data_IF_631055370809
#
_entry.id   IF_631055370809
#
_cell.length_a   1.000
_cell.length_b   1.000
_cell.length_c   1.000
_cell.angle_alpha   90.00
_cell.angle_beta   90.00
_cell.angle_gamma   90.00
#
_symmetry.space_group_name_H-M   'P 1'
#
loop_
_entity.id
_entity.type
_entity.pdbx_description
1 polymer ?
#
# COMPACT_ATOMS: atom_id res chain seq x y z
N UNK A 1 -13.27 -4.65 -15.12
CA UNK A 1 -12.24 -3.74 -15.05
C UNK A 1 -11.82 -4.34 -16.11
N UNK A 2 -10.69 -4.28 -16.98
CA UNK A 2 -10.40 -4.50 -17.99
C UNK A 2 -8.46 -4.69 -17.27
N UNK A 3 -8.08 -5.74 -18.00
CA UNK A 3 -6.26 -5.19 -17.67
C UNK A 3 -5.50 -4.55 -18.21
N UNK A 4 -4.05 -3.73 -17.49
CA UNK A 4 -3.72 -2.98 -18.09
C UNK A 4 -2.57 -3.44 -18.51
N UNK A 5 -2.22 -3.24 -20.25
CA UNK A 5 -1.06 -3.62 -20.72
C UNK A 5 -0.38 -2.64 -21.16
N UNK A 6 -0.73 -1.82 -21.51
CA UNK A 6 0.20 -0.37 -22.03
C UNK A 6 -0.28 0.99 -21.28
N UNK A 7 0.08 2.51 -21.67
CA UNK A 7 0.09 3.10 -21.16
C UNK A 7 -1.22 3.75 -21.66
N UNK A 8 -1.76 3.49 -22.87
CA UNK A 8 -3.50 4.02 -23.18
C UNK A 8 -4.53 3.23 -22.22
N UNK A 9 -4.16 1.68 -21.52
CA UNK A 9 -4.59 1.08 -20.76
C UNK A 9 -5.58 1.77 -19.35
N UNK A 10 -4.78 2.83 -19.40
CA UNK A 10 -5.04 3.55 -18.11
C UNK A 10 -5.81 5.11 -18.30
N UNK A 11 -6.13 5.69 -19.55
CA UNK A 11 -6.84 6.20 -19.47
C UNK A 11 -8.55 6.05 -19.03
N UNK A 12 -9.11 7.37 -18.40
CA UNK A 12 -10.15 7.12 -17.49
C UNK A 12 -10.18 6.07 -16.41
N UNK A 13 -9.25 5.50 -16.02
CA UNK A 13 -9.27 4.71 -14.65
C UNK A 13 -9.36 5.48 -13.67
N UNK A 14 -9.67 5.00 -12.59
CA UNK A 14 -9.82 5.77 -11.23
C UNK A 14 -9.60 4.74 -10.16
N UNK A 15 -7.97 5.21 -10.04
CA UNK A 15 -7.35 4.33 -9.12
C UNK A 15 -7.43 4.68 -7.55
N UNK A 16 -7.31 4.23 -6.72
CA UNK A 16 -6.98 4.63 -5.33
C UNK A 16 -5.27 4.95 -5.20
N UNK A 17 -4.88 5.87 -4.28
CA UNK A 17 -3.36 5.99 -3.94
C UNK A 17 -3.91 6.95 -2.55
N UNK A 18 -2.46 6.68 -1.75
CA UNK A 18 -2.63 7.36 -0.72
C UNK A 18 -3.23 9.01 -0.48
N UNK A 19 -3.05 9.79 -1.32
CA UNK A 19 -2.85 10.88 -1.63
C UNK A 19 -1.88 12.07 -1.88
N UNK A 20 -0.74 11.56 -1.79
CA UNK A 20 0.47 12.78 -2.23
C UNK A 20 0.08 12.99 -3.46
N UNK A 21 0.58 14.28 -3.95
CA UNK A 21 0.54 14.84 -4.60
C UNK A 21 1.34 14.42 -5.90
N UNK A 22 2.62 13.77 -5.74
CA UNK A 22 3.18 12.73 -6.60
C UNK A 22 2.46 11.42 -7.05
N UNK A 23 1.43 11.08 -6.35
CA UNK A 23 0.84 9.77 -7.43
C UNK A 23 -0.20 10.02 -7.64
N UNK A 24 -1.04 11.18 -7.36
CA UNK A 24 -1.93 11.89 -7.95
C UNK A 24 -1.50 12.50 -9.38
N UNK A 25 -0.01 13.09 -9.73
CA UNK A 25 0.09 13.31 -10.56
C UNK A 25 0.85 12.52 -11.80
N UNK A 26 0.88 11.54 -11.31
CA UNK A 26 1.90 10.42 -12.02
C UNK A 26 0.78 9.58 -12.72
N UNK A 27 -0.76 9.38 -12.10
CA UNK A 27 -2.08 8.79 -12.71
C UNK A 27 -2.93 9.83 -13.54
N UNK A 28 -2.13 11.06 -13.46
CA UNK A 28 -3.01 12.05 -14.35
C UNK A 28 -2.10 12.01 -15.57
N UNK A 29 -0.97 11.83 -15.62
CA UNK A 29 0.15 11.81 -16.67
C UNK A 29 -0.03 10.98 -17.74
N UNK A 30 -0.34 9.74 -17.32
CA UNK A 30 -0.92 8.44 -18.18
C UNK A 30 -2.68 8.65 -18.26
N UNK A 31 -3.64 9.38 -17.96
CA UNK A 31 -4.99 9.30 -18.39
C UNK A 31 -6.08 8.87 -17.24
N UNK A 32 -5.07 8.49 -16.48
CA UNK A 32 -5.75 7.92 -15.01
C UNK A 32 -6.47 9.17 -14.13
N UNK A 33 -7.06 8.84 -13.15
CA UNK A 33 -7.97 9.75 -12.09
C UNK A 33 -7.25 9.17 -10.47
N UNK A 34 -6.05 9.65 -10.29
CA UNK A 34 -5.68 9.08 -8.53
C UNK A 34 -6.88 9.55 -7.82
N UNK A 35 -7.46 8.76 -6.62
CA UNK A 35 -8.39 9.31 -6.36
C UNK A 35 -8.16 8.88 -4.31
N UNK A 36 -7.89 9.58 -3.71
CA UNK A 36 -6.95 9.42 -2.38
C UNK A 36 -8.31 9.46 -1.56
N UNK A 37 -8.18 8.14 -0.84
CA UNK A 37 -8.32 7.35 0.38
C UNK A 37 -8.21 6.34 1.38
N UNK A 38 -8.60 6.23 2.37
CA UNK A 38 -8.00 4.95 3.04
C UNK A 38 -8.61 4.13 2.88
N UNK A 39 -7.10 3.51 3.48
CA UNK A 39 -7.28 1.85 2.81
C UNK A 39 -8.56 1.16 3.44
N UNK A 40 -9.28 1.29 4.51
CA UNK A 40 -10.24 0.78 4.57
C UNK A 40 -11.41 1.02 3.65
N UNK A 41 -11.86 1.84 2.90
CA UNK A 41 -12.43 2.28 2.56
C UNK A 41 -12.45 1.92 0.84
N UNK A 42 -11.17 1.39 0.41
CA UNK A 42 -10.89 0.89 -0.80
C UNK A 42 -11.50 -0.65 -1.51
N UNK A 43 -11.76 -1.19 -0.30
CA UNK A 43 -13.15 -2.82 -0.84
C UNK A 43 -14.22 -2.37 -1.46
N UNK A 44 -14.99 -1.45 -0.46
CA UNK A 44 -16.44 -0.82 -0.80
C UNK A 44 -16.16 -0.34 -1.83
N UNK A 45 -15.22 0.34 -2.07
CA UNK A 45 -15.46 1.74 -3.49
C UNK A 45 -14.96 0.62 -4.20
N UNK A 46 -14.70 -0.57 -4.63
CA UNK A 46 -13.82 -1.44 -5.57
C UNK A 46 -15.40 -1.88 -5.84
N UNK A 47 -16.33 -2.91 -4.92
CA UNK A 47 -17.45 -3.76 -5.11
C UNK A 47 -18.75 -2.55 -5.33
N UNK A 48 -18.72 -1.21 -4.93
CA UNK A 48 -19.89 -0.58 -5.41
C UNK A 48 -19.29 0.45 -7.00
N UNK A 49 -18.27 0.06 -7.57
CA UNK A 49 -17.68 0.13 -8.62
C UNK A 49 -17.61 2.06 -8.87
N UNK A 50 -17.29 2.60 -7.67
CA UNK A 50 -16.44 4.26 -7.61
C UNK A 50 -14.94 4.30 -7.94
N UNK A 51 -14.38 3.69 -7.66
CA UNK A 51 -13.30 3.32 -8.59
C UNK A 51 -13.09 1.87 -9.29
N UNK A 52 -11.74 1.93 -10.12
CA UNK A 52 -11.52 0.53 -10.62
C UNK A 52 -10.53 -0.18 -10.24
N UNK A 53 -9.65 0.46 -9.26
CA UNK A 53 -8.59 -0.67 -8.53
C UNK A 53 -7.77 0.00 -7.29
N UNK A 54 -6.76 -0.23 -6.99
CA UNK A 54 -5.81 -0.08 -5.88
C UNK A 54 -4.33 0.41 -6.51
N UNK A 55 -3.87 1.30 -6.12
CA UNK A 55 -2.25 1.16 -6.09
C UNK A 55 -1.74 0.52 -4.71
N UNK A 56 -1.34 -0.38 -4.39
CA UNK A 56 -0.59 -0.44 -3.34
C UNK A 56 0.85 -1.58 -3.55
N UNK A 57 1.51 -2.34 -2.54
CA UNK A 57 2.51 -3.32 -2.85
C UNK A 57 1.66 -4.44 -2.36
N UNK A 58 1.89 -5.40 -3.01
CA UNK A 58 1.44 -6.94 -2.81
C UNK A 58 1.14 -7.77 -1.30
N UNK A 59 2.21 -7.00 -0.37
CA UNK A 59 1.55 -7.42 1.04
C UNK A 59 0.79 -7.13 1.57
N UNK A 60 -0.07 -5.91 0.59
CA UNK A 60 -1.44 -5.55 1.37
C UNK A 60 -2.38 -6.74 0.44
N UNK A 61 -2.58 -6.46 -0.62
CA UNK A 61 -3.26 -7.43 -1.39
C UNK A 61 -3.66 -9.24 -1.02
N UNK A 62 -2.67 -9.58 -0.74
CA UNK A 62 -3.17 -10.85 0.14
C UNK A 62 -3.72 -11.06 1.40
N UNK A 63 -3.48 -10.14 2.66
CA UNK A 63 -3.74 -10.03 3.53
C UNK A 63 -5.18 -9.82 3.49
N UNK A 64 -5.62 -8.45 3.08
CA UNK A 64 -6.79 -7.99 2.23
C UNK A 64 -7.79 -8.44 1.89
N UNK A 65 -7.45 -9.89 0.97
CA UNK A 65 -8.25 -10.63 0.35
C UNK A 65 -8.44 -9.87 -1.19
N UNK A 66 -7.99 -9.45 -1.68
CA UNK A 66 -8.16 -8.35 -2.66
C UNK A 66 -8.40 -9.01 -4.18
N UNK A 67 -8.03 -10.62 -4.33
CA UNK A 67 -8.01 -11.72 -5.15
C UNK A 67 -9.85 -11.60 -5.37
N UNK A 68 -9.95 -11.72 -4.23
CA UNK A 68 -11.93 -11.81 -4.38
C UNK A 68 -12.91 -10.91 -5.05
N UNK A 69 -12.37 -9.80 -5.11
CA UNK A 69 -12.60 -8.66 -5.72
C UNK A 69 -12.04 -8.07 -7.14
N UNK A 70 -10.54 -7.82 -7.30
CA UNK A 70 -9.76 -7.70 -7.98
C UNK A 70 -8.87 -8.48 -8.82
N UNK A 71 -9.19 -8.62 -10.35
CA UNK A 71 -8.70 -10.01 -11.02
C UNK A 71 -7.97 -9.59 -11.56
N UNK A 72 -7.28 -8.67 -11.67
CA UNK A 72 -6.11 -8.24 -12.40
C UNK A 72 -4.71 -7.34 -11.58
N UNK A 73 -3.48 -7.92 -11.37
CA UNK A 73 -2.42 -7.19 -10.79
C UNK A 73 -1.19 -6.53 -11.62
N UNK A 74 -0.94 -5.34 -12.01
CA UNK A 74 -0.22 -4.75 -12.37
C UNK A 74 0.76 -4.69 -11.62
N UNK A 75 2.51 -5.16 -12.24
CA UNK A 75 3.48 -4.59 -11.60
C UNK A 75 4.23 -3.55 -12.31
N UNK A 76 3.81 -2.52 -11.53
CA UNK A 76 4.29 -1.35 -12.78
C UNK A 76 5.71 -0.66 -12.10
N UNK A 77 6.11 -1.15 -10.70
CA UNK A 77 7.54 -0.58 -10.25
C UNK A 77 7.34 0.65 -10.11
N UNK A 78 6.46 1.32 -9.93
CA UNK A 78 6.39 2.67 -10.28
C UNK A 78 6.95 3.48 -8.74
N UNK A 79 7.11 3.08 -7.73
CA UNK A 79 7.45 3.62 -6.81
C UNK A 79 7.87 2.27 -5.34
N UNK A 80 8.70 3.36 -4.29
CA UNK A 80 8.41 2.65 -3.33
C UNK A 80 7.77 3.20 -2.01
N UNK A 81 7.34 1.90 -1.26
CA UNK A 81 6.48 2.53 -0.57
C UNK A 81 7.41 2.43 1.20
N UNK A 82 7.99 3.39 1.75
CA UNK A 82 8.30 3.32 2.99
C UNK A 82 7.12 3.25 3.90
N UNK A 83 6.82 2.49 5.36
CA UNK A 83 6.31 2.64 6.30
C UNK A 83 6.67 2.48 7.10
N UNK A 84 6.75 3.77 7.75
CA UNK A 84 6.79 4.62 9.83
C UNK A 84 6.03 3.68 10.55
N UNK A 85 6.96 3.09 11.77
CA UNK A 85 6.08 3.24 12.79
C UNK A 85 6.37 4.26 13.46
N UNK A 86 5.14 5.17 14.23
CA UNK A 86 5.24 6.27 15.21
C UNK A 86 4.74 5.87 16.36
N UNK A 87 4.81 6.69 17.40
CA UNK A 87 4.33 7.13 18.40
C UNK A 87 4.16 8.68 19.34
N UNK A 88 3.42 9.06 19.86
CA UNK A 88 3.52 10.72 20.54
C UNK A 88 4.82 10.12 21.44
N UNK A 89 5.53 11.15 20.80
CA UNK A 89 6.91 11.54 21.95
C UNK A 89 6.28 12.03 23.04
N UNK A 90 5.24 12.84 23.19
CA UNK A 90 5.12 13.40 24.67
C UNK A 90 4.69 12.39 25.66
N UNK A 91 3.26 10.94 24.89
CA UNK A 91 3.38 9.97 25.39
C UNK A 91 4.65 9.39 25.97
N UNK A 92 5.98 8.94 24.69
CA UNK A 92 6.64 8.29 24.87
C UNK A 92 7.30 8.75 26.38
N UNK A 93 7.85 9.96 26.06
CA UNK A 93 8.87 10.27 26.63
C UNK A 93 8.96 10.64 28.46
N UNK A 94 7.14 10.26 28.53
CA UNK A 94 6.73 9.89 30.07
C UNK A 94 6.71 8.51 30.41
N UNK A 95 7.08 7.79 30.00
CA UNK A 95 7.39 6.24 29.81
C UNK A 95 8.57 6.02 31.16
N UNK A 96 8.53 5.46 31.82
CA UNK A 96 9.68 4.77 32.55
C UNK A 96 10.53 4.82 31.35
N UNK A 97 12.08 4.83 31.85
CA UNK A 97 13.29 4.54 30.51
C UNK A 97 13.47 2.84 30.20
N UNK A 98 13.54 1.84 31.15
CA UNK A 98 12.94 0.79 31.36
C UNK A 98 11.85 0.53 29.86
N UNK A 99 10.96 0.90 30.31
CA UNK A 99 9.99 1.04 28.98
C UNK A 99 9.99 1.66 27.68
N UNK A 100 10.54 2.79 27.86
CA UNK A 100 11.35 3.40 26.44
C UNK A 100 12.08 2.25 26.05
N UNK A 101 12.87 1.57 26.61
CA UNK A 101 14.32 1.19 25.75
C UNK A 101 13.36 -0.50 25.14
N UNK A 102 12.35 -1.30 25.99
CA UNK A 102 11.84 -2.36 25.73
C UNK A 102 10.94 -1.77 24.18
N UNK A 103 10.36 -0.65 24.04
CA UNK A 103 9.16 -0.79 23.17
C UNK A 103 10.47 -0.06 21.68
N UNK A 104 11.40 0.44 21.88
CA UNK A 104 12.46 0.11 20.74
C UNK A 104 13.03 -0.78 20.44
N UNK A 105 13.55 -1.85 21.31
CA UNK A 105 14.41 -2.88 20.81
C UNK A 105 12.85 -3.77 19.94
N UNK A 106 11.49 -3.88 20.92
CA UNK A 106 10.96 -4.64 20.05
C UNK A 106 10.02 -4.07 19.15
N UNK A 107 10.11 -2.92 18.55
CA UNK A 107 10.18 -2.21 17.67
C UNK A 107 11.19 -2.62 16.73
N UNK A 108 12.26 -2.60 16.68
CA UNK A 108 13.76 -2.96 16.18
C UNK A 108 13.16 -3.93 15.50
N UNK A 109 12.66 -5.26 16.63
CA UNK A 109 13.04 -6.78 16.06
C UNK A 109 11.49 -6.91 15.17
N UNK A 110 10.38 -5.61 15.30
CA UNK A 110 9.45 -6.41 14.91
C UNK A 110 9.69 -5.75 13.21
N UNK A 111 10.37 -4.38 13.03
CA UNK A 111 10.45 -4.07 12.02
C UNK A 111 11.81 -5.37 10.49
N UNK A 112 12.57 -6.14 11.53
CA UNK A 112 13.12 -6.75 10.32
C UNK A 112 12.30 -7.97 10.18
N UNK A 113 11.44 -8.09 11.26
CA UNK A 113 10.58 -9.45 10.74
C UNK A 113 9.59 -9.06 9.78
N UNK A 114 9.29 -7.73 10.17
CA UNK A 114 8.35 -7.43 8.46
C UNK A 114 8.90 -7.49 7.56
N UNK A 115 10.43 -6.72 6.96
CA UNK A 115 11.13 -6.85 6.07
C UNK A 115 11.46 -8.16 5.63
N UNK A 116 11.80 -8.68 6.63
CA UNK A 116 11.97 -9.93 6.07
C UNK A 116 10.88 -10.82 5.34
N UNK A 117 9.62 -10.95 6.40
CA UNK A 117 8.18 -11.44 5.75
C UNK A 117 7.97 -10.89 4.38
N UNK A 118 7.88 -9.83 4.48
CA UNK A 118 7.83 -9.28 3.37
C UNK A 118 8.46 -9.09 2.26
N UNK A 119 9.73 -9.10 1.98
CA UNK A 119 10.27 -10.23 1.05
C UNK A 119 9.84 -11.51 0.82
N UNK A 120 9.63 -12.27 1.32
CA UNK A 120 9.45 -13.66 1.48
C UNK A 120 8.86 -13.84 0.48
N UNK A 121 7.41 -13.18 1.35
CA UNK A 121 5.65 -12.90 0.43
C UNK A 121 6.56 -12.57 -0.78
N UNK A 122 7.11 -11.11 -1.23
CA UNK A 122 7.47 -11.02 -2.79
C UNK A 122 7.89 -11.61 -3.25
N UNK A 123 9.07 -12.41 -2.90
CA UNK A 123 9.81 -13.39 -3.99
C UNK A 123 8.70 -14.53 -4.17
N UNK A 124 8.02 -15.12 -3.50
CA UNK A 124 6.75 -16.37 -3.47
C UNK A 124 6.00 -16.09 -3.99
N UNK A 125 5.30 -14.98 -4.55
CA UNK A 125 4.17 -14.14 -4.92
C UNK A 125 5.01 -14.58 -6.89
N UNK A 126 5.61 -13.58 -6.78
CA UNK A 126 6.55 -13.00 -8.17
C UNK A 126 7.39 -14.33 -8.59
N UNK A 127 7.17 -15.45 -8.07
CA UNK A 127 7.94 -16.13 -8.21
C UNK A 127 9.80 -16.86 -8.85
N UNK A 128 10.07 -15.81 -8.12
CA UNK A 128 11.69 -15.34 -8.23
C UNK A 128 12.34 -15.59 -6.73
#
# INVERSE_FOLDING_TARGET
>A
VKPIHTLADFKGRKLRVFGSKFEIETLRRVGATGVPMPLSEVIPAIQQRTIDGNKAAMVVFVPFKYQTIARYVLKAKSSIICINKMASKVWFDKLPRDVQTVIMEESAKADKFIIDWSEALTKKLYQI
#
